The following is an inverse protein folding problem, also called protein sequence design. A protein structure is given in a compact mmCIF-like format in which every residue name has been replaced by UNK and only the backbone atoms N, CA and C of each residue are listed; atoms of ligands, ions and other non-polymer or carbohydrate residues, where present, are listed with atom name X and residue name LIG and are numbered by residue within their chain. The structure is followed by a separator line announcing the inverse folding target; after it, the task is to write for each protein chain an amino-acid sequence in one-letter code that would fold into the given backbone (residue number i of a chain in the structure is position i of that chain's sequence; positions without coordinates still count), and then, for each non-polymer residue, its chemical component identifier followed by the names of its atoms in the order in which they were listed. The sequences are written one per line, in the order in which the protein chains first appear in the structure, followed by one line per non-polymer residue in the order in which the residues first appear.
data_IF_700444124032
#
_entry.id   IF_700444124032
#
_cell.length_a   1.000
_cell.length_b   1.000
_cell.length_c   1.000
_cell.angle_alpha   90.00
_cell.angle_beta   90.00
_cell.angle_gamma   90.00
#
_symmetry.space_group_name_H-M   'P 1'
#
loop_
_entity.id
_entity.type
_entity.pdbx_description
1 polymer ?
#
# COMPACT_ATOMS: atom_id res chain seq x y z
N UNK A 1 -35.18 -7.61 -10.13
CA UNK A 1 -35.25 -7.56 -8.57
C UNK A 1 -33.46 -7.40 -7.75
N UNK A 2 -32.57 -6.78 -8.85
CA UNK A 2 -31.10 -6.90 -9.06
C UNK A 2 -30.01 -5.89 -7.73
N UNK A 3 -30.76 -4.89 -7.30
CA UNK A 3 -31.17 -3.70 -6.75
C UNK A 3 -29.98 -3.61 -5.80
N UNK A 4 -28.89 -3.85 -5.54
CA UNK A 4 -27.91 -3.50 -4.38
C UNK A 4 -27.42 -4.80 -3.18
N UNK A 5 -26.70 -5.34 -4.51
CA UNK A 5 -26.00 -6.66 -3.42
C UNK A 5 -24.50 -5.84 -3.08
N UNK A 6 -24.04 -4.68 -3.74
CA UNK A 6 -22.87 -4.50 -3.35
C UNK A 6 -23.26 -2.71 -2.94
N UNK A 7 -22.07 -2.32 -2.19
CA UNK A 7 -22.16 -1.21 -1.26
C UNK A 7 -21.91 -0.02 -2.41
N UNK A 8 -20.23 0.07 -2.88
CA UNK A 8 -20.04 0.54 -4.16
C UNK A 8 -19.16 -0.07 -5.06
N UNK A 9 -20.28 -0.66 -5.91
CA UNK A 9 -19.78 -1.45 -7.34
C UNK A 9 -18.45 -1.04 -8.09
N UNK A 10 -18.49 0.57 -8.26
CA UNK A 10 -17.57 0.99 -8.87
C UNK A 10 -16.10 0.88 -8.42
N UNK A 11 -15.83 1.14 -7.17
CA UNK A 11 -14.65 1.12 -6.22
C UNK A 11 -14.55 -0.07 -6.08
N UNK A 12 -15.14 -1.06 -5.95
CA UNK A 12 -15.34 -2.35 -5.43
C UNK A 12 -14.63 -3.45 -6.63
N UNK A 13 -15.29 -3.31 -7.54
CA UNK A 13 -14.92 -3.84 -9.11
C UNK A 13 -13.61 -3.46 -9.89
N UNK A 14 -13.37 -2.30 -9.41
CA UNK A 14 -11.74 -1.94 -10.02
C UNK A 14 -10.98 -2.05 -8.90
N UNK A 15 -10.97 -2.12 -7.95
CA UNK A 15 -10.00 -2.55 -6.89
C UNK A 15 -10.19 -4.41 -6.91
N UNK A 16 -11.21 -4.54 -7.14
CA UNK A 16 -10.97 -6.30 -7.43
C UNK A 16 -10.00 -6.66 -8.53
N UNK A 17 -10.26 -6.13 -9.81
CA UNK A 17 -9.19 -6.25 -10.83
C UNK A 17 -8.00 -5.71 -10.60
N UNK A 18 -7.50 -4.62 -9.91
CA UNK A 18 -6.33 -4.42 -9.80
C UNK A 18 -5.48 -5.30 -9.11
N UNK A 19 -6.55 -6.17 -7.74
CA UNK A 19 -5.73 -6.95 -6.82
C UNK A 19 -5.13 -8.21 -7.29
N UNK A 20 -6.04 -8.83 -8.72
CA UNK A 20 -5.86 -9.57 -9.86
C UNK A 20 -4.90 -9.33 -10.68
N UNK A 21 -4.89 -8.17 -10.64
CA UNK A 21 -3.22 -7.65 -11.92
C UNK A 21 -2.12 -7.98 -11.07
N UNK A 22 -2.40 -6.75 -9.67
CA UNK A 22 -0.92 -7.15 -9.01
C UNK A 22 -0.48 -8.54 -8.85
N UNK A 23 -1.36 -9.29 -8.46
CA UNK A 23 -0.43 -10.74 -8.40
C UNK A 23 0.21 -11.50 -9.45
N UNK A 24 -0.18 -11.07 -10.94
CA UNK A 24 0.39 -11.46 -12.11
C UNK A 24 1.29 -10.12 -12.49
N UNK A 25 1.33 -9.21 -11.71
CA UNK A 25 2.40 -8.62 -11.57
C UNK A 25 3.36 -8.51 -10.93
N UNK A 26 3.12 -9.25 -9.75
CA UNK A 26 4.13 -9.73 -8.38
C UNK A 26 4.71 -11.14 -9.29
N UNK A 27 4.38 -12.19 -10.00
CA UNK A 27 4.60 -13.11 -10.61
C UNK A 27 5.79 -12.63 -11.31
N UNK A 28 5.35 -11.64 -12.06
CA UNK A 28 6.61 -11.30 -13.64
C UNK A 28 7.39 -10.25 -12.81
N UNK A 29 7.79 -10.04 -11.68
CA UNK A 29 8.76 -9.46 -10.57
C UNK A 29 9.20 -10.13 -9.91
N UNK A 30 8.54 -11.30 -9.66
CA UNK A 30 9.81 -12.60 -8.76
C UNK A 30 10.49 -13.21 -10.11
N UNK A 31 9.70 -13.57 -11.67
CA UNK A 31 10.28 -14.17 -12.33
C UNK A 31 11.70 -12.80 -13.23
N UNK A 32 11.47 -11.92 -12.69
CA UNK A 32 12.56 -10.64 -14.08
C UNK A 32 14.19 -10.61 -12.61
N UNK A 33 13.53 -10.94 -11.29
CA UNK A 33 14.62 -10.75 -10.04
C UNK A 33 14.88 -12.25 -9.68
N UNK A 34 14.48 -13.09 -10.62
CA UNK A 34 15.43 -14.76 -9.87
C UNK A 34 16.55 -14.20 -10.44
N UNK A 35 17.57 -14.72 -9.22
CA UNK A 35 19.28 -14.45 -8.88
C UNK A 35 20.04 -13.54 -8.10
N UNK A 36 18.81 -12.39 -7.66
CA UNK A 36 19.38 -11.10 -6.96
C UNK A 36 18.55 -11.06 -5.89
N UNK A 37 18.90 -11.81 -4.55
CA UNK A 37 18.03 -12.32 -3.60
C UNK A 37 17.72 -10.34 -3.27
N UNK A 38 18.51 -10.06 -3.38
CA UNK A 38 17.77 -7.92 -2.66
C UNK A 38 16.97 -7.60 -3.40
N UNK A 39 17.15 -7.99 -4.83
CA UNK A 39 16.18 -7.52 -5.58
C UNK A 39 14.53 -8.11 -5.47
N UNK A 40 14.85 -9.71 -5.38
CA UNK A 40 13.68 -10.82 -4.61
C UNK A 40 12.85 -10.45 -4.07
N UNK A 41 13.75 -9.85 -2.85
CA UNK A 41 12.66 -9.84 -1.69
C UNK A 41 12.50 -8.70 -1.71
N UNK A 42 12.85 -7.19 -2.00
CA UNK A 42 12.11 -5.78 -2.49
C UNK A 42 11.36 -5.94 -3.09
N UNK A 43 10.97 -6.17 -4.26
CA UNK A 43 9.92 -6.20 -4.83
C UNK A 43 8.71 -7.32 -4.83
N UNK A 44 9.20 -8.46 -3.86
CA UNK A 44 8.19 -9.28 -3.62
C UNK A 44 7.57 -8.18 -2.00
N UNK A 45 8.02 -7.64 -1.43
CA UNK A 45 7.51 -7.02 -0.52
C UNK A 45 6.60 -6.10 -1.16
N UNK A 46 7.22 -5.45 -2.50
CA UNK A 46 6.14 -4.63 -3.14
C UNK A 46 5.07 -4.62 -3.38
N UNK A 47 5.21 -5.92 -3.78
CA UNK A 47 3.53 -6.99 -4.72
C UNK A 47 3.11 -7.26 -3.53
N UNK A 48 3.69 -7.73 -2.55
CA UNK A 48 2.60 -8.00 -1.75
C UNK A 48 1.62 -7.42 -0.83
N UNK A 49 2.27 -6.01 -0.20
CA UNK A 49 1.82 -4.78 -0.24
C UNK A 49 0.53 -4.20 -1.14
N UNK A 50 0.86 -4.09 -2.75
CA UNK A 50 0.28 -3.82 -3.70
C UNK A 50 -1.17 -5.16 -3.53
N UNK A 51 -1.13 -6.22 -3.39
CA UNK A 51 -2.12 -6.94 -2.88
C UNK A 51 -2.96 -7.29 -2.20
N UNK A 52 -2.77 -6.76 -1.06
CA UNK A 52 -3.20 -6.33 0.13
C UNK A 52 -4.06 -5.22 0.13
N UNK A 53 -3.41 -4.22 -0.49
CA UNK A 53 -3.73 -2.68 -0.49
C UNK A 53 -5.06 -2.89 -1.17
N UNK A 54 -4.97 -3.29 -2.76
CA UNK A 54 -6.44 -3.70 -3.69
C UNK A 54 -7.18 -4.45 -2.93
N UNK A 55 -7.31 -6.12 -2.39
CA UNK A 55 -7.92 -6.87 -1.52
C UNK A 55 -8.59 -6.53 -0.50
N UNK A 56 -8.27 -5.38 0.25
CA UNK A 56 -8.71 -4.93 1.43
C UNK A 56 -9.54 -3.49 0.87
N UNK A 57 -9.14 -3.10 0.07
CA UNK A 57 -9.81 -2.05 -0.64
C UNK A 57 -11.68 -2.27 -1.06
N UNK A 58 -11.28 -4.11 -2.29
CA UNK A 58 -12.43 -4.85 -3.09
C UNK A 58 -13.21 -4.74 -1.84
N UNK A 59 -12.67 -5.35 -0.82
CA UNK A 59 -13.45 -6.11 -0.17
C UNK A 59 -14.14 -4.96 0.98
N UNK A 60 -13.67 -4.12 1.21
CA UNK A 60 -14.33 -3.16 2.06
C UNK A 60 -15.60 -2.50 1.36
N UNK A 61 -14.87 -2.48 0.25
CA UNK A 61 -16.30 -1.56 -1.02
C UNK A 61 -17.51 -2.78 -1.67
N UNK A 62 -17.34 -3.71 -1.72
CA UNK A 62 -18.16 -4.91 -2.26
C UNK A 62 -19.16 -4.99 -0.91
N UNK A 63 -18.40 -5.32 0.20
CA UNK A 63 -18.85 -6.09 1.41
C UNK A 63 -20.49 -5.13 1.63
N UNK A 64 -21.57 -5.76 2.29
CA UNK A 64 -22.71 -5.36 2.55
C UNK A 64 -22.92 -5.91 3.86
N UNK A 65 -22.00 -6.29 5.07
CA UNK A 65 -21.86 -6.91 6.50
C UNK A 65 -22.27 -5.80 7.33
N UNK A 66 -22.65 -6.25 8.58
CA UNK A 66 -22.69 -5.30 9.69
C UNK A 66 -22.24 -4.04 9.53
N UNK A 67 -22.45 -2.86 10.42
CA UNK A 67 -21.85 -1.51 10.68
C UNK A 67 -20.69 -2.04 11.23
N UNK A 68 -20.68 -3.09 12.46
CA UNK A 68 -19.17 -3.05 13.14
C UNK A 68 -18.28 -3.72 12.14
N UNK A 69 -18.42 -4.88 11.14
CA UNK A 69 -17.89 -5.30 10.58
C UNK A 69 -16.99 -4.50 9.23
N UNK A 70 -17.96 -3.39 8.99
CA UNK A 70 -17.54 -2.57 7.80
C UNK A 70 -16.88 -1.39 8.50
N UNK A 71 -17.09 -0.82 9.66
CA UNK A 71 -16.28 -0.61 10.39
C UNK A 71 -14.31 -1.28 10.90
N UNK A 72 -13.96 -2.43 10.92
CA UNK A 72 -13.34 -2.69 10.75
C UNK A 72 -12.54 -2.85 9.07
N UNK A 73 -13.22 -3.11 8.52
CA UNK A 73 -12.53 -3.19 7.00
C UNK A 73 -12.53 -2.09 6.27
N UNK A 74 -12.97 -0.64 6.99
CA UNK A 74 -12.46 0.67 6.69
C UNK A 74 -11.67 0.79 7.37
N UNK A 75 -10.92 0.07 8.88
CA UNK A 75 -9.23 -0.22 9.08
C UNK A 75 -8.28 -0.39 8.33
N UNK A 76 -8.94 -1.67 7.74
CA UNK A 76 -7.82 -2.67 7.32
C UNK A 76 -7.46 -1.70 5.45
N UNK A 77 -8.40 -1.20 5.14
CA UNK A 77 -8.36 -0.71 3.87
C UNK A 77 -8.00 0.52 4.03
N UNK A 78 -7.74 1.33 5.15
CA UNK A 78 -7.15 2.76 5.04
C UNK A 78 -5.56 2.48 5.55
N UNK A 79 -5.63 1.26 6.59
CA UNK A 79 -3.82 0.81 7.04
C UNK A 79 -3.27 0.77 5.94
N UNK A 80 -3.82 -0.37 5.00
CA UNK A 80 -3.24 -0.78 3.86
C UNK A 80 -2.84 0.24 2.56
N UNK A 81 -3.25 1.27 2.33
CA UNK A 81 -2.43 2.42 2.21
C UNK A 81 -1.52 2.78 2.47
N UNK A 82 -1.11 3.10 4.14
CA UNK A 82 0.08 3.04 4.74
C UNK A 82 1.24 2.15 4.30
N UNK A 83 0.73 0.52 4.43
CA UNK A 83 2.04 -0.52 3.98
C UNK A 83 1.88 0.10 2.52
N UNK A 84 1.57 -0.16 1.60
CA UNK A 84 2.06 -0.18 0.10
C UNK A 84 2.58 1.07 -0.08
N UNK A 85 2.31 2.17 0.66
CA UNK A 85 3.64 3.81 0.67
C UNK A 85 4.94 2.66 0.87
N UNK A 86 4.74 2.49 2.07
CA UNK A 86 6.17 1.92 2.42
C UNK A 86 6.74 0.39 1.51
N UNK A 87 5.87 -0.23 0.86
CA UNK A 87 5.71 -1.30 0.22
C UNK A 87 6.64 -0.94 -0.81
N UNK A 88 6.39 0.39 -1.93
CA UNK A 88 6.23 1.24 -3.18
C UNK A 88 8.05 1.51 -2.58
N UNK A 89 8.51 2.32 -1.85
CA UNK A 89 9.81 2.34 -1.44
C UNK A 89 10.79 1.66 -1.37
N UNK A 90 10.64 0.58 -1.25
CA UNK A 90 10.96 -0.53 -0.45
C UNK A 90 12.40 -1.25 -1.83
N UNK A 91 11.67 -1.66 -3.17
CA UNK A 91 12.88 -1.32 -4.04
C UNK A 91 13.62 -0.70 -4.42
N UNK A 92 13.00 0.63 -4.70
CA UNK A 92 13.69 1.91 -4.91
C UNK A 92 14.94 1.87 -3.71
N UNK A 93 15.03 2.08 -2.39
CA UNK A 93 15.59 2.14 -1.57
C UNK A 93 16.62 0.95 -1.63
N UNK A 94 16.37 -0.24 -1.40
CA UNK A 94 17.14 -1.31 -1.62
C UNK A 94 17.78 -1.42 -2.85
N UNK A 95 17.67 -1.09 -4.27
CA UNK A 95 18.28 -2.21 -5.61
C UNK A 95 19.04 -0.39 -5.96
N UNK A 96 18.33 1.09 -5.74
CA UNK A 96 18.46 2.25 -6.55
C UNK A 96 19.52 3.04 -5.94
N UNK A 97 19.46 3.25 -4.44
CA UNK A 97 20.37 3.92 -3.79
C UNK A 97 21.04 3.72 -3.05
N UNK A 98 21.62 4.22 -2.43
CA UNK A 98 22.96 3.76 -1.72
C UNK A 98 23.00 4.73 -0.07
N UNK A 99 23.78 4.30 1.23
CA UNK A 99 24.18 4.94 2.14
C UNK A 99 22.76 5.22 2.76
N UNK A 100 22.62 6.43 3.30
CA UNK A 100 21.34 7.30 4.10
C UNK A 100 20.23 6.61 3.32
N UNK A 101 19.85 6.95 1.74
CA UNK A 101 18.67 6.91 0.52
C UNK A 101 18.69 5.45 0.50
N UNK A 102 19.18 4.65 1.55
CA UNK A 102 18.84 3.49 1.15
C UNK A 102 17.90 3.07 2.36
N UNK A 103 18.77 3.38 3.50
CA UNK A 103 18.60 2.95 4.92
C UNK A 103 17.82 3.35 5.60
N UNK A 104 18.30 4.49 5.67
CA UNK A 104 17.60 5.68 6.64
C UNK A 104 15.91 6.08 5.96
N UNK A 105 15.74 6.32 4.70
CA UNK A 105 14.57 6.62 4.14
C UNK A 105 13.84 5.62 4.23
N UNK A 106 14.45 4.42 3.83
CA UNK A 106 13.73 2.74 4.26
C UNK A 106 12.68 2.71 5.68
N UNK A 107 13.72 3.16 7.09
CA UNK A 107 13.45 3.18 8.28
C UNK A 107 12.61 4.30 8.44
N UNK A 108 12.76 5.21 8.08
CA UNK A 108 11.69 6.45 8.35
C UNK A 108 10.07 5.73 7.58
N UNK A 109 10.30 5.38 6.18
CA UNK A 109 8.87 5.27 5.43
C UNK A 109 7.77 4.13 6.55
N UNK A 110 8.77 3.00 6.78
CA UNK A 110 8.49 1.91 7.41
C UNK A 110 8.05 2.16 9.28
N UNK A 111 8.33 3.22 9.85
CA UNK A 111 8.58 3.76 10.76
C UNK A 111 7.12 4.29 11.03
N UNK A 112 7.28 5.61 9.62
CA UNK A 112 5.74 6.11 9.93
C UNK A 112 4.61 5.39 9.27
N UNK A 113 4.85 4.49 8.63
CA UNK A 113 3.66 3.20 7.96
C UNK A 113 2.98 2.99 9.09
N UNK A 114 4.18 2.10 10.09
CA UNK A 114 3.57 1.20 11.35
C UNK A 114 3.02 2.31 12.51
N UNK A 115 3.31 3.30 12.65
CA UNK A 115 2.92 4.39 13.44
C UNK A 115 1.59 5.05 12.70
N UNK A 116 1.20 5.38 11.42
CA UNK A 116 0.18 5.33 10.99
C UNK A 116 -1.19 4.35 11.11
N UNK A 117 -0.58 3.01 10.83
CA UNK A 117 -0.98 1.87 11.16
C UNK A 117 -1.68 1.60 12.27
N UNK A 118 -1.01 1.80 13.29
CA UNK A 118 -1.50 1.77 14.71
C UNK A 118 -2.33 3.03 15.26
N UNK A 119 -2.33 4.45 14.66
CA UNK A 119 -2.97 5.41 14.91
C UNK A 119 -4.45 5.02 14.09
N UNK A 120 -4.03 4.47 12.76
CA UNK A 120 -5.42 3.92 12.27
C UNK A 120 -6.64 2.72 12.60
N UNK A 121 -5.95 1.67 13.26
CA UNK A 121 -6.72 0.98 14.08
C UNK A 121 -7.24 1.51 15.79
N UNK A 122 -6.83 2.56 16.20
CA UNK A 122 -7.41 2.96 17.84
C UNK A 122 -8.22 4.03 17.08
N UNK A 123 -8.05 5.07 16.10
CA UNK A 123 -8.65 6.39 15.52
C UNK A 123 -9.28 6.28 14.22
N UNK A 124 -10.43 5.70 13.79
CA UNK A 124 -10.96 5.71 12.87
C UNK A 124 -11.47 7.22 12.28
N UNK A 125 -12.56 7.82 13.14
CA UNK A 125 -13.02 9.18 12.34
C UNK A 125 -11.81 10.34 12.45
N UNK A 126 -11.07 10.17 11.91
CA UNK A 126 -9.95 11.74 11.50
C UNK A 126 -10.93 12.00 10.07
N UNK A 127 -10.90 13.28 9.69
CA UNK A 127 -11.09 14.44 8.98
C UNK A 127 -9.65 13.67 8.08
N UNK A 128 -11.05 13.46 6.47
CA UNK A 128 -10.34 12.84 5.36
C UNK A 128 -9.18 13.61 4.82
N UNK A 129 -9.22 15.26 4.92
CA UNK A 129 -7.93 15.84 5.05
C UNK A 129 -6.78 15.41 4.88
N UNK A 130 -6.90 15.49 6.66
CA UNK A 130 -5.31 14.70 7.43
C UNK A 130 -5.35 13.74 7.16
N UNK A 131 -6.00 12.47 6.79
CA UNK A 131 -5.39 11.12 6.03
C UNK A 131 -4.80 11.10 4.80
N UNK A 132 -5.27 12.18 3.99
CA UNK A 132 -4.81 12.31 2.47
C UNK A 132 -3.24 13.30 2.83
N UNK A 133 -3.70 13.88 3.64
CA UNK A 133 -2.18 15.38 3.73
C UNK A 133 -0.99 14.07 4.18
N UNK A 134 -1.38 12.60 4.81
CA UNK A 134 -0.41 11.92 5.61
C UNK A 134 0.21 11.26 4.19
N UNK A 135 -0.92 10.73 4.27
CA UNK A 135 -0.06 9.96 2.89
C UNK A 135 0.37 10.67 1.36
N UNK A 136 0.25 12.16 1.54
CA UNK A 136 0.61 12.81 0.23
C UNK A 136 2.08 13.03 0.97
N UNK A 137 2.39 13.64 2.44
CA UNK A 137 3.55 13.70 2.87
C UNK A 137 4.90 12.74 2.87
N UNK A 138 4.31 11.68 3.34
CA UNK A 138 5.00 10.51 2.95
C UNK A 138 5.07 9.98 1.84
N UNK A 139 4.47 9.73 0.85
CA UNK A 139 4.67 9.52 -0.51
C UNK A 139 5.45 10.57 -1.42
N UNK A 140 5.61 11.98 -0.78
CA UNK A 140 6.71 12.99 -1.44
C UNK A 140 8.02 12.86 -0.76
N UNK A 141 8.71 11.90 0.35
CA UNK A 141 9.68 11.90 0.76
C UNK A 141 10.45 11.46 -0.19
N UNK A 142 10.29 10.54 -1.21
CA UNK A 142 11.05 10.29 -2.35
C UNK A 142 12.03 11.24 -3.14
N UNK A 143 10.95 12.63 -3.15
CA UNK A 143 11.66 13.39 -3.42
C UNK A 143 12.63 14.49 -3.35
N UNK A 144 12.92 14.28 -1.73
CA UNK A 144 14.62 14.07 -1.20
C UNK A 144 15.26 13.54 -2.06
N UNK A 145 15.28 12.53 -2.63
CA UNK A 145 16.33 11.58 -3.13
C UNK A 145 16.18 11.69 -4.32
N UNK A 146 15.75 12.71 -5.24
CA UNK A 146 15.60 12.40 -6.90
C UNK A 146 17.35 12.48 -7.25
N UNK A 147 18.10 12.97 -6.09
CA UNK A 147 19.48 13.17 -7.06
C UNK A 147 19.80 11.42 -7.23
N UNK A 148 19.84 10.92 -6.50
CA UNK A 148 20.11 9.09 -6.34
C UNK A 148 19.33 8.91 -7.71
N UNK A 149 17.97 8.76 -7.68
CA UNK A 149 17.55 8.40 -8.55
C UNK A 149 17.78 8.54 -10.56
N UNK A 150 18.72 9.99 -10.83
CA UNK A 150 19.30 10.36 -11.78
C UNK A 150 21.06 10.53 -11.85
N UNK A 151 21.10 10.18 -10.67
CA UNK A 151 22.65 10.03 -11.05
C UNK A 151 23.33 8.67 -11.60
#
# INVERSE_FOLDING_TARGET
MLKNKLRDPISGLSHLGAAILSVFGLIALIFFSWGDTPKLVSVTIYGITLIAMFSASATYHVSTFSPKVIEILRKIDHSAIYLLIAGTYTPFCVNAFSGFWQWGLLSIIWGLALIGIGIKIFIIRTPRWINAGIYLLMGWLIVAAIGEMIA
#
